data_IF_739852882651
#
_entry.id   IF_739852882651
#
_cell.length_a   1.000
_cell.length_b   1.000
_cell.length_c   1.000
_cell.angle_alpha   90.00
_cell.angle_beta   90.00
_cell.angle_gamma   90.00
#
_symmetry.space_group_name_H-M   'P 1'
#
loop_
_entity.id
_entity.type
_entity.pdbx_description
1 polymer ?
#
# COMPACT_ATOMS: atom_id res chain seq x y z
N UNK A 1 -27.39 -10.35 18.15
CA UNK A 1 -25.96 -11.47 17.47
C UNK A 1 -25.20 -10.68 16.56
N UNK A 2 -23.70 -11.10 17.91
CA UNK A 2 -22.48 -10.63 17.51
C UNK A 2 -21.95 -11.76 16.50
N UNK A 3 -22.33 -11.41 14.91
CA UNK A 3 -21.62 -12.02 14.20
C UNK A 3 -20.29 -12.63 14.09
N UNK A 4 -19.49 -13.32 14.48
CA UNK A 4 -18.07 -13.42 14.39
C UNK A 4 -17.69 -13.58 12.77
N UNK A 5 -17.59 -12.21 12.46
CA UNK A 5 -16.82 -11.88 11.23
C UNK A 5 -15.54 -12.78 11.14
N UNK A 6 -15.15 -13.70 10.57
CA UNK A 6 -13.28 -13.98 10.60
C UNK A 6 -12.67 -13.05 11.21
N UNK A 7 -11.70 -13.04 11.60
CA UNK A 7 -10.84 -12.07 12.18
C UNK A 7 -9.94 -11.77 10.82
N UNK A 8 -9.61 -10.86 10.43
CA UNK A 8 -8.84 -10.60 8.93
C UNK A 8 -7.55 -11.00 9.33
N UNK A 9 -7.07 -11.76 8.13
CA UNK A 9 -5.67 -12.86 8.21
C UNK A 9 -4.76 -11.77 8.17
N UNK A 10 -4.33 -10.31 7.64
CA UNK A 10 -3.75 -9.44 7.43
C UNK A 10 -4.21 -8.12 7.08
N UNK A 11 -5.10 -7.51 8.53
CA UNK A 11 -5.71 -6.44 8.49
C UNK A 11 -6.86 -5.79 7.02
N UNK A 12 -7.91 -5.23 7.81
CA UNK A 12 -8.83 -4.57 7.46
C UNK A 12 -9.10 -3.38 6.89
N UNK A 13 -8.95 -2.60 6.44
CA UNK A 13 -9.05 -0.75 6.12
C UNK A 13 -8.02 -0.68 5.02
N UNK A 14 -8.13 0.91 5.43
CA UNK A 14 -7.27 1.58 4.42
C UNK A 14 -5.56 1.73 5.10
N UNK A 15 -5.28 2.50 5.98
CA UNK A 15 -4.49 2.89 6.54
C UNK A 15 -3.15 1.27 7.62
N UNK A 16 -4.46 0.27 7.94
CA UNK A 16 -3.82 -0.55 8.64
C UNK A 16 -3.00 -1.70 6.86
N UNK A 17 -3.72 -1.96 6.38
CA UNK A 17 -3.23 -2.22 4.87
C UNK A 17 -2.10 -1.70 4.59
N UNK A 18 -2.02 -0.14 4.29
CA UNK A 18 -0.63 0.55 3.86
C UNK A 18 0.27 0.39 4.58
N UNK A 19 0.40 -0.02 5.92
CA UNK A 19 1.32 0.25 7.20
C UNK A 19 1.62 -1.46 6.90
N UNK A 20 0.91 -2.33 6.81
CA UNK A 20 1.35 -3.80 6.73
C UNK A 20 2.55 -3.84 5.09
N UNK A 21 2.02 -2.83 4.03
CA UNK A 21 2.82 -3.08 3.18
C UNK A 21 4.02 -2.18 3.06
N UNK A 22 4.04 -1.09 3.94
CA UNK A 22 5.27 -0.43 4.25
C UNK A 22 6.46 -1.14 4.63
N UNK A 23 5.63 -2.48 5.94
CA UNK A 23 6.73 -3.17 6.59
C UNK A 23 7.28 -3.79 5.85
N UNK A 24 6.42 -4.58 4.43
CA UNK A 24 6.75 -5.86 3.87
C UNK A 24 7.85 -5.07 2.76
N UNK A 25 7.61 -4.03 2.76
CA UNK A 25 8.37 -3.45 1.54
C UNK A 25 9.89 -2.70 2.05
N UNK A 26 9.86 -2.64 3.56
CA UNK A 26 11.17 -2.63 4.01
C UNK A 26 12.14 -3.65 4.21
N UNK A 27 11.53 -5.00 4.09
CA UNK A 27 12.12 -6.25 3.97
C UNK A 27 12.99 -6.19 2.11
N UNK A 28 14.28 -6.96 2.37
CA UNK A 28 14.63 -7.33 0.62
C UNK A 28 13.73 -8.05 -0.56
N UNK A 29 13.85 -7.81 -1.47
CA UNK A 29 13.17 -8.10 -2.34
C UNK A 29 12.34 -9.29 -2.06
N UNK A 30 13.19 -10.48 -2.39
CA UNK A 30 12.67 -11.78 -2.61
C UNK A 30 12.42 -11.82 -1.21
N UNK A 31 11.86 -11.25 -0.15
CA UNK A 31 11.53 -11.26 1.08
C UNK A 31 9.77 -10.38 0.84
N UNK A 32 9.78 -9.30 0.09
CA UNK A 32 8.26 -8.34 0.09
C UNK A 32 7.26 -8.61 -0.76
N UNK A 33 7.53 -9.92 -1.77
CA UNK A 33 6.61 -10.26 -2.87
C UNK A 33 5.93 -10.99 -2.53
N UNK A 34 6.53 -12.39 -1.42
CA UNK A 34 5.34 -13.78 -1.29
C UNK A 34 4.13 -13.35 -0.39
N UNK A 35 2.85 -13.40 -0.73
CA UNK A 35 1.50 -13.04 -0.39
C UNK A 35 1.33 -11.49 0.15
N UNK A 36 1.75 -10.57 -1.12
CA UNK A 36 1.25 -9.23 -1.23
C UNK A 36 -0.11 -9.11 -1.46
N UNK A 37 -0.61 -9.52 -2.00
CA UNK A 37 -2.20 -9.72 -2.56
C UNK A 37 -3.33 -9.98 -1.86
N UNK A 38 -2.66 -10.63 -0.56
CA UNK A 38 -3.20 -11.13 0.68
C UNK A 38 -3.39 -9.34 1.06
N UNK A 39 -2.85 -8.53 1.43
CA UNK A 39 -3.18 -6.73 1.96
C UNK A 39 -3.99 -6.25 1.09
N UNK A 40 -3.89 -6.46 -0.16
CA UNK A 40 -4.63 -5.60 -0.90
C UNK A 40 -6.51 -6.34 -1.10
N UNK A 41 -6.43 -7.60 -0.82
CA UNK A 41 -7.98 -8.36 -0.74
C UNK A 41 -8.84 -7.19 0.22
N UNK A 42 -8.73 -7.21 1.59
CA UNK A 42 -9.18 -6.10 2.84
C UNK A 42 -8.50 -4.54 2.86
N UNK A 43 -7.95 -4.28 1.34
CA UNK A 43 -7.55 -2.86 1.23
C UNK A 43 -8.97 -2.41 0.93
N UNK A 44 -9.32 -1.29 1.78
CA UNK A 44 -10.58 -0.91 1.55
C UNK A 44 -10.17 0.72 1.20
N UNK A 45 -10.29 1.41 0.32
CA UNK A 45 -10.50 3.36 -0.01
C UNK A 45 -11.78 3.72 0.43
N UNK A 46 -11.30 4.40 1.46
CA UNK A 46 -12.47 5.54 2.23
C UNK A 46 -13.20 6.78 0.79
N UNK A 47 -13.90 6.66 1.34
CA UNK A 47 -15.12 7.50 0.33
C UNK A 47 -14.50 9.20 0.24
N UNK A 48 -13.78 9.51 1.37
CA UNK A 48 -13.68 10.95 1.39
C UNK A 48 -12.31 10.99 -0.09
N UNK A 49 -11.54 9.77 0.13
CA UNK A 49 -10.56 9.90 -1.00
C UNK A 49 -10.69 9.23 -2.48
N UNK A 50 -12.04 9.30 -2.50
CA UNK A 50 -12.55 8.89 -3.96
C UNK A 50 -12.80 9.92 -5.13
N UNK A 51 -11.96 10.28 -6.50
CA UNK A 51 -11.41 11.41 -7.26
C UNK A 51 -10.82 12.11 -6.66
N UNK A 52 -9.69 11.56 -5.43
CA UNK A 52 -8.53 12.07 -5.54
C UNK A 52 -6.88 11.40 -5.61
N UNK A 53 -5.98 12.27 -5.31
CA UNK A 53 -4.60 11.15 -5.77
C UNK A 53 -4.38 10.14 -5.26
N UNK A 54 -5.12 9.72 -3.66
CA UNK A 54 -5.16 9.03 -3.42
C UNK A 54 -5.63 7.89 -4.05
N UNK A 55 -6.80 7.86 -4.41
CA UNK A 55 -7.84 6.71 -5.35
C UNK A 55 -6.73 6.44 -6.51
N UNK A 56 -5.84 7.36 -7.28
CA UNK A 56 -5.47 7.18 -8.27
C UNK A 56 -4.15 6.18 -8.06
N UNK A 57 -3.38 6.51 -7.11
CA UNK A 57 -2.34 5.85 -6.76
C UNK A 57 -2.76 4.11 -5.80
N UNK A 58 -3.54 4.48 -5.22
CA UNK A 58 -4.05 3.14 -4.56
C UNK A 58 -4.28 2.15 -6.03
N UNK A 59 -5.24 2.45 -7.09
CA UNK A 59 -5.07 2.17 -8.10
C UNK A 59 -3.87 1.37 -8.94
N UNK A 60 -3.22 2.06 -9.07
CA UNK A 60 -1.65 1.74 -9.72
C UNK A 60 -1.21 0.94 -8.54
N UNK A 61 -1.47 1.17 -7.36
CA UNK A 61 -0.38 -0.09 -6.60
C UNK A 61 -1.17 -1.14 -6.86
N UNK A 62 -2.82 -1.62 -6.95
CA UNK A 62 -3.21 -2.60 -7.64
C UNK A 62 -2.89 -3.09 -8.45
N UNK A 63 -3.04 -2.58 -9.51
CA UNK A 63 -1.92 -3.00 -11.00
C UNK A 63 -0.73 -3.89 -10.75
N UNK A 64 0.23 -2.66 -10.17
CA UNK A 64 1.90 -3.21 -10.26
C UNK A 64 1.47 -4.26 -9.16
N UNK A 65 0.65 -5.11 -8.63
CA UNK A 65 0.96 -6.22 -7.93
C UNK A 65 0.05 -7.21 -8.32
N UNK A 66 -1.01 -6.90 -9.35
CA UNK A 66 -2.09 -7.49 -10.11
C UNK A 66 -1.09 -8.22 -11.09
N UNK A 67 -0.26 -7.47 -11.78
CA UNK A 67 0.93 -7.95 -12.79
C UNK A 67 2.06 -8.72 -11.99
N UNK A 68 2.31 -8.28 -11.06
CA UNK A 68 3.56 -9.90 -10.13
C UNK A 68 2.92 -11.02 -10.13
N UNK A 69 1.56 -10.93 -9.59
CA UNK A 69 1.35 -12.26 -9.18
C UNK A 69 0.84 -12.66 -10.88
N UNK A 70 0.84 -12.52 -12.11
CA UNK A 70 0.25 -12.73 -13.37
C UNK A 70 1.96 -13.63 -13.82
N UNK A 71 3.24 -13.54 -13.09
CA UNK A 71 4.14 -13.99 -13.52
C UNK A 71 5.27 -12.95 -14.20
N UNK A 72 4.83 -11.38 -14.15
CA UNK A 72 5.35 -10.41 -14.27
C UNK A 72 6.59 -10.40 -13.30
N UNK A 73 7.87 -10.04 -14.19
CA UNK A 73 9.31 -9.86 -13.49
C UNK A 73 9.54 -9.37 -12.37
N UNK A 74 10.34 -9.91 -10.80
CA UNK A 74 10.32 -9.67 -10.43
C UNK A 74 11.84 -8.91 -9.57
N UNK A 75 12.05 -8.17 -10.43
CA UNK A 75 13.04 -6.71 -10.60
C UNK A 75 13.44 -6.08 -9.18
N UNK A 76 14.67 -5.65 -8.90
CA UNK A 76 15.06 -4.63 -8.03
C UNK A 76 14.06 -3.64 -8.25
N UNK A 77 13.68 -2.98 -9.29
CA UNK A 77 13.49 -1.72 -10.12
C UNK A 77 11.87 -1.77 -9.68
N UNK A 78 11.07 -2.86 -9.94
CA UNK A 78 9.57 -2.97 -9.79
C UNK A 78 9.71 -2.94 -8.28
N UNK A 79 10.27 -3.55 -6.96
CA UNK A 79 10.44 -3.41 -6.24
C UNK A 79 10.45 -1.99 -5.31
N UNK A 80 11.91 -0.94 -6.08
CA UNK A 80 11.99 0.54 -5.60
C UNK A 80 10.41 1.13 -6.02
N UNK A 81 10.13 1.18 -7.04
CA UNK A 81 9.02 1.80 -7.70
C UNK A 81 7.65 1.42 -6.77
N UNK A 82 7.44 0.22 -6.44
CA UNK A 82 6.33 -0.38 -4.97
C UNK A 82 6.60 0.66 -4.24
N UNK A 83 7.92 0.68 -3.07
CA UNK A 83 8.39 1.48 -2.65
C UNK A 83 7.95 2.79 -2.29
N UNK A 84 8.53 3.62 -3.49
CA UNK A 84 8.38 4.99 -3.98
C UNK A 84 6.71 5.41 -3.89
N UNK A 85 6.50 4.37 -4.73
CA UNK A 85 4.45 4.26 -4.39
C UNK A 85 3.66 4.37 -3.44
N UNK A 86 4.33 3.32 -2.44
CA UNK A 86 3.66 3.74 -1.09
C UNK A 86 3.84 4.78 -0.34
N UNK A 87 5.37 5.36 -0.61
CA UNK A 87 5.74 6.72 0.07
C UNK A 87 4.60 7.72 -0.29
N UNK A 88 4.31 7.95 -1.38
CA UNK A 88 3.72 8.67 -2.44
C UNK A 88 2.25 8.47 -1.90
N UNK A 89 1.60 7.64 -1.56
CA UNK A 89 0.12 7.12 -1.28
C UNK A 89 0.23 7.64 0.07
N UNK A 90 1.03 7.44 1.10
CA UNK A 90 1.11 8.16 2.29
C UNK A 90 1.34 9.64 2.55
N UNK A 91 1.42 10.46 1.52
CA UNK A 91 2.20 11.83 1.30
C UNK A 91 0.70 12.67 1.09
N UNK A 92 0.44 11.57 0.08
CA UNK A 92 -1.29 11.98 -0.44
C UNK A 92 -2.27 12.28 0.44
N UNK A 93 -2.05 11.21 1.19
CA UNK A 93 -3.27 10.73 2.42
C UNK A 93 -3.18 12.46 3.52
N UNK A 94 -1.79 12.67 3.51
CA UNK A 94 -1.72 13.78 3.97
C UNK A 94 -1.49 14.89 3.69
N UNK A 95 -1.40 14.91 2.45
CA UNK A 95 -2.82 16.42 2.07
C UNK A 95 -3.75 16.31 2.09
N UNK A 96 -4.50 14.99 1.57
CA UNK A 96 -6.21 15.23 2.09
C UNK A 96 -6.72 15.02 3.06
N UNK A 97 -5.96 14.73 4.33
CA UNK A 97 -5.90 15.01 6.00
C UNK A 97 -5.73 16.28 5.95
N UNK A 98 -5.31 17.43 5.32
CA UNK A 98 -4.95 19.23 5.46
C UNK A 98 -3.74 19.44 6.31
N UNK A 99 -2.90 18.39 6.00
CA UNK A 99 -1.50 18.52 6.88
C UNK A 99 -1.09 19.36 5.93
N UNK A 100 -0.21 20.45 5.99
CA UNK A 100 0.75 21.37 5.41
C UNK A 100 2.30 20.76 5.33
N UNK A 101 2.78 21.00 3.75
CA UNK A 101 4.12 20.40 3.39
C UNK A 101 4.08 19.35 3.78
N UNK A 102 3.54 18.17 3.71
CA UNK A 102 3.66 16.91 4.39
C UNK A 102 5.30 16.10 3.18
N UNK A 103 5.62 15.48 3.74
CA UNK A 103 7.48 14.73 3.09
C UNK A 103 7.40 13.63 4.29
N UNK A 104 7.90 12.52 3.09
CA UNK A 104 8.51 11.11 3.89
C UNK A 104 9.69 11.40 4.50
N UNK A 105 10.25 12.58 4.53
CA UNK A 105 11.76 12.78 5.10
C UNK A 105 12.45 11.67 4.71
N UNK A 106 14.14 11.48 4.88
CA UNK A 106 15.15 11.21 4.69
C UNK A 106 15.73 10.60 5.91
N UNK A 107 15.94 9.29 5.88
CA UNK A 107 17.03 8.51 7.27
C UNK A 107 18.75 9.13 6.88
N UNK A 108 18.65 9.40 8.07
CA UNK A 108 20.86 9.89 8.14
C UNK A 108 21.03 8.24 8.49
N UNK A 109 21.51 8.21 7.08
CA UNK A 109 22.71 6.89 7.50
C UNK A 109 24.06 7.15 8.40
#
# INVERSE_FOLDING_TARGET
MVSHMPTSKYGRGFIVNITHLKVKFSLPPEQAWPGIQDYLTELILPTQFKGTEVETLTDLLRQKVVWHQAGGPVDKEMYTDVKRLLNRIIVAIDKELGIENPDIGQYHA
#
